data_IF_313890308048
#
_entry.id   IF_313890308048
#
_cell.length_a   1.000
_cell.length_b   1.000
_cell.length_c   1.000
_cell.angle_alpha   90.00
_cell.angle_beta   90.00
_cell.angle_gamma   90.00
#
_symmetry.space_group_name_H-M   'P 1'
#
loop_
_entity.id
_entity.type
_entity.pdbx_description
1 polymer ?
#
# COMPACT_ATOMS: atom_id res chain seq x y z
N UNK A 1 -1.71 11.88 3.29
CA UNK A 1 -1.07 10.79 1.95
C UNK A 1 -1.67 10.50 1.04
N UNK A 2 -2.67 10.53 1.01
CA UNK A 2 -3.67 11.01 -0.32
C UNK A 2 -3.56 11.39 -1.75
N UNK A 3 -3.15 13.16 -0.83
CA UNK A 3 -3.21 13.94 -1.87
C UNK A 3 -1.88 13.86 -2.72
N UNK A 4 -0.53 13.30 -2.11
CA UNK A 4 0.79 12.50 -3.27
C UNK A 4 0.56 12.12 -4.21
N UNK A 5 -0.34 10.71 -4.64
CA UNK A 5 -0.52 10.22 -5.15
C UNK A 5 -1.69 10.30 -6.09
N UNK A 6 -2.97 11.12 -5.30
CA UNK A 6 -3.69 12.08 -6.49
C UNK A 6 -3.05 12.77 -7.49
N UNK A 7 -1.90 13.85 -7.11
CA UNK A 7 -0.84 14.42 -7.46
C UNK A 7 -0.15 13.87 -8.70
N UNK A 8 0.57 12.94 -8.43
CA UNK A 8 1.97 11.55 -9.15
C UNK A 8 0.41 11.43 -10.55
N UNK A 9 -0.43 10.91 -10.14
CA UNK A 9 -1.50 10.29 -10.95
C UNK A 9 -2.13 10.95 -12.09
N UNK A 10 -2.12 12.52 -11.88
CA UNK A 10 -2.80 13.58 -12.49
C UNK A 10 -1.63 14.14 -13.33
N UNK A 11 -0.11 14.61 -12.76
CA UNK A 11 1.07 14.82 -13.16
C UNK A 11 1.31 13.57 -14.30
N UNK A 12 1.34 12.10 -14.66
CA UNK A 12 1.73 11.39 -15.93
C UNK A 12 0.53 11.04 -16.19
N UNK A 13 -0.45 11.67 -16.47
CA UNK A 13 -1.57 11.70 -17.24
C UNK A 13 -1.98 10.40 -17.19
N UNK A 14 -2.00 9.72 -15.88
CA UNK A 14 -2.15 7.89 -16.36
C UNK A 14 -4.19 7.93 -16.18
N UNK A 15 -5.01 7.09 -16.71
CA UNK A 15 -6.26 6.76 -16.91
C UNK A 15 -6.62 5.74 -15.40
N UNK A 16 -7.18 6.25 -14.74
CA UNK A 16 -7.47 5.87 -13.46
C UNK A 16 -7.82 4.70 -13.11
N UNK A 17 -7.61 3.44 -14.29
CA UNK A 17 -8.25 2.68 -14.82
C UNK A 17 -7.53 1.31 -14.77
N UNK A 18 -6.12 1.97 -15.15
CA UNK A 18 -5.03 0.70 -15.11
C UNK A 18 -4.12 0.10 -13.95
N UNK A 19 -4.39 -1.04 -13.44
CA UNK A 19 -4.16 -1.44 -12.13
C UNK A 19 -3.05 -1.51 -11.25
N UNK A 20 -2.08 -2.14 -12.72
CA UNK A 20 -0.78 -1.99 -12.87
C UNK A 20 -0.22 -1.21 -12.90
N UNK A 21 -0.40 0.17 -13.64
CA UNK A 21 0.50 1.16 -13.53
C UNK A 21 0.45 1.97 -11.85
N UNK A 22 -1.06 2.10 -11.46
CA UNK A 22 -1.26 2.83 -10.36
C UNK A 22 -0.64 1.94 -9.25
N UNK A 23 -0.07 0.50 -9.40
CA UNK A 23 0.54 -0.17 -8.77
C UNK A 23 2.01 0.03 -8.24
N UNK A 24 2.62 0.11 -9.34
CA UNK A 24 4.18 0.97 -9.62
C UNK A 24 4.01 1.87 -9.16
N UNK A 25 3.40 3.03 -9.14
CA UNK A 25 3.00 4.29 -8.60
C UNK A 25 3.04 4.67 -7.08
N UNK A 26 1.94 3.79 -6.88
CA UNK A 26 2.00 3.25 -5.29
C UNK A 26 3.35 2.68 -4.68
N UNK A 27 3.92 2.10 -5.19
CA UNK A 27 5.57 2.23 -5.08
C UNK A 27 6.45 2.85 -5.04
N UNK A 28 6.28 3.99 -5.66
CA UNK A 28 7.01 5.36 -5.42
C UNK A 28 6.55 5.94 -4.30
N UNK A 29 5.13 6.38 -4.60
CA UNK A 29 4.81 6.65 -3.01
C UNK A 29 5.15 6.13 -1.60
N UNK A 30 5.63 4.90 -1.57
CA UNK A 30 5.54 4.56 -0.32
C UNK A 30 6.77 4.79 0.13
N UNK A 31 7.94 5.19 -0.88
CA UNK A 31 9.16 4.87 -0.51
C UNK A 31 9.39 6.71 -0.01
N UNK A 32 8.41 7.28 -0.28
CA UNK A 32 8.49 8.66 0.09
C UNK A 32 7.55 8.53 1.44
N UNK A 33 7.22 7.54 2.13
CA UNK A 33 6.62 7.52 3.53
C UNK A 33 7.12 6.60 4.15
N UNK A 34 8.54 5.97 4.05
CA UNK A 34 9.36 5.54 4.96
C UNK A 34 9.68 5.96 6.36
N UNK A 35 9.61 5.52 7.36
CA UNK A 35 10.04 5.58 8.77
C UNK A 35 8.39 6.95 9.12
N UNK A 36 7.29 6.69 8.29
CA UNK A 36 5.87 7.17 9.15
C UNK A 36 5.38 5.89 10.10
N UNK A 37 5.02 6.58 11.31
CA UNK A 37 4.41 5.55 11.96
C UNK A 37 2.55 5.23 11.02
N UNK A 38 2.75 3.99 10.95
CA UNK A 38 1.10 3.12 10.90
C UNK A 38 0.72 2.02 12.05
N UNK A 39 -0.71 2.21 12.08
CA UNK A 39 -1.27 1.43 13.25
C UNK A 39 -2.08 0.25 12.47
N UNK A 40 -1.52 -1.17 12.84
CA UNK A 40 -2.05 -2.22 12.42
C UNK A 40 -3.59 -1.72 13.03
N UNK A 41 -4.94 -2.52 12.14
CA UNK A 41 -6.21 -3.09 12.97
C UNK A 41 -6.31 -3.39 14.22
N UNK A 42 -5.70 -3.68 14.87
CA UNK A 42 -5.09 -4.11 16.59
C UNK A 42 -4.74 -2.98 17.29
N UNK A 43 -4.42 -1.57 16.86
CA UNK A 43 -3.63 -0.66 17.33
C UNK A 43 -2.55 -0.48 17.66
N UNK A 44 -2.22 -1.45 16.79
CA UNK A 44 -0.25 -1.82 17.21
C UNK A 44 0.60 -1.24 15.78
N UNK A 45 1.67 0.06 16.52
CA UNK A 45 2.04 0.77 15.95
C UNK A 45 3.72 0.17 14.97
N UNK A 46 3.60 0.54 14.06
CA UNK A 46 4.78 -0.06 13.18
C UNK A 46 5.18 1.50 12.33
N UNK A 47 6.51 0.93 11.40
CA UNK A 47 6.95 1.97 10.27
C UNK A 47 7.61 0.96 9.36
N UNK A 48 8.01 1.24 8.61
CA UNK A 48 8.62 0.52 7.14
C UNK A 48 10.00 1.45 6.96
N UNK A 49 10.87 0.48 6.28
CA UNK A 49 11.89 1.01 4.99
C UNK A 49 11.78 0.03 3.76
N UNK A 50 12.23 0.87 2.78
CA UNK A 50 12.37 -0.03 1.50
C UNK A 50 13.75 -0.15 1.13
N UNK A 51 14.11 -1.45 1.18
CA UNK A 51 15.62 -1.94 0.31
C UNK A 51 15.25 -2.41 -0.71
N UNK A 52 15.71 -2.08 -1.38
CA UNK A 52 15.63 -2.48 -2.94
C UNK A 52 14.45 -2.47 -3.53
N UNK A 53 13.71 -3.94 -3.64
CA UNK A 53 12.57 -4.08 -4.00
C UNK A 53 11.76 -4.61 -3.02
N UNK A 54 12.15 -4.61 -1.71
CA UNK A 54 11.46 -5.20 -0.70
C UNK A 54 11.55 -4.52 0.75
N UNK A 55 10.22 -4.56 1.20
CA UNK A 55 9.76 -3.32 2.26
C UNK A 55 9.65 -4.02 3.71
N UNK A 56 11.01 -3.82 4.59
CA UNK A 56 11.20 -4.13 5.64
C UNK A 56 10.33 -3.27 7.25
N UNK A 57 9.56 -4.19 7.98
CA UNK A 57 8.65 -3.72 8.90
C UNK A 57 9.49 -3.94 9.74
N UNK A 58 9.27 -2.37 10.60
CA UNK A 58 10.49 -2.32 11.97
C UNK A 58 10.17 -3.74 13.01
N UNK A 59 8.64 -4.01 13.08
CA UNK A 59 8.13 -4.98 14.22
C UNK A 59 8.20 -6.33 13.52
N UNK A 60 8.85 -7.69 14.25
CA UNK A 60 8.45 -8.98 14.12
C UNK A 60 9.51 -9.52 12.98
N UNK A 61 10.52 -8.74 12.35
CA UNK A 61 11.64 -9.04 11.50
C UNK A 61 10.97 -9.67 9.83
N UNK A 62 10.32 -8.93 9.75
CA UNK A 62 8.82 -9.02 8.84
C UNK A 62 9.05 -8.32 7.00
N UNK A 63 9.37 -8.99 6.30
CA UNK A 63 9.50 -8.38 4.61
C UNK A 63 8.63 -8.41 3.76
N UNK A 64 8.17 -7.37 3.07
CA UNK A 64 7.33 -7.77 1.82
C UNK A 64 7.86 -7.47 0.92
N UNK A 65 7.91 -8.60 -0.10
CA UNK A 65 8.54 -8.07 -1.57
C UNK A 65 7.35 -7.09 -2.31
N UNK A 66 7.96 -5.96 -3.39
CA UNK A 66 7.85 -5.64 -4.29
C UNK A 66 6.39 -5.94 -5.00
N UNK A 67 6.90 -7.43 -5.58
CA UNK A 67 5.75 -7.80 -5.98
C UNK A 67 4.22 -8.71 -5.51
N UNK A 68 4.14 -8.51 -4.03
CA UNK A 68 3.71 -8.54 -3.28
C UNK A 68 2.52 -7.70 -2.83
N UNK A 69 3.22 -6.83 -2.73
CA UNK A 69 2.40 -5.14 -2.54
C UNK A 69 2.02 -4.79 -4.16
N UNK A 70 2.45 -4.74 -5.07
CA UNK A 70 1.60 -4.54 -6.15
C UNK A 70 0.55 -5.37 -6.46
N UNK A 71 0.67 -7.21 -5.72
CA UNK A 71 -0.55 -7.65 -6.49
C UNK A 71 -1.83 -7.39 -5.65
N UNK A 72 -1.24 -6.79 -4.07
CA UNK A 72 -2.15 -6.85 -3.26
C UNK A 72 -3.22 -5.24 -3.23
N UNK A 73 -2.54 -4.66 -3.91
CA UNK A 73 -3.11 -3.18 -4.43
C UNK A 73 -3.94 -3.44 -6.14
N UNK A 74 -3.26 -4.20 -6.39
CA UNK A 74 -4.23 -4.32 -7.88
C UNK A 74 -5.55 -5.07 -7.85
N UNK A 75 -5.07 -6.10 -6.77
CA UNK A 75 -6.65 -6.90 -6.27
C UNK A 75 -7.48 -6.05 -5.07
N UNK A 76 -7.25 -4.73 -4.84
CA UNK A 76 -7.68 -3.71 -4.32
C UNK A 76 -8.38 -3.04 -5.23
N UNK A 77 -7.82 -2.67 -6.09
CA UNK A 77 -8.22 -1.54 -6.89
C UNK A 77 -8.93 -2.00 -7.86
N UNK A 78 -8.87 -3.86 -8.51
CA UNK A 78 -9.75 -4.21 -9.12
C UNK A 78 -11.23 -4.85 -8.40
N UNK A 79 -11.36 -4.47 -7.18
CA UNK A 79 -12.31 -4.66 -6.29
C UNK A 79 -12.78 -3.14 -5.54
N UNK A 80 -12.64 -2.48 -6.61
CA UNK A 80 -12.88 -1.09 -6.38
C UNK A 80 -12.94 -0.67 -5.32
N UNK A 81 -11.85 -0.50 -3.96
CA UNK A 81 -11.81 0.15 -3.27
C UNK A 81 -12.67 -0.86 -2.29
N UNK A 82 -13.16 -1.20 -2.16
CA UNK A 82 -14.17 -2.47 -0.93
C UNK A 82 -13.75 -3.27 -0.49
N UNK A 83 -12.78 -3.29 0.50
CA UNK A 83 -12.52 -4.15 1.20
C UNK A 83 -12.36 -4.77 2.49
N UNK A 84 -13.14 -5.36 2.82
CA UNK A 84 -13.72 -5.69 4.32
C UNK A 84 -12.50 -5.72 5.59
N UNK A 85 -11.12 -6.11 4.96
CA UNK A 85 -9.69 -6.46 6.40
C UNK A 85 -9.09 -7.24 5.13
N UNK A 86 -7.74 -6.77 6.19
CA UNK A 86 -6.36 -7.32 5.38
C UNK A 86 -6.37 -8.71 4.97
N UNK A 87 -7.31 -9.71 4.99
CA UNK A 87 -6.93 -11.40 5.18
C UNK A 87 -7.55 -10.62 3.32
N UNK A 88 -8.73 -10.22 2.59
CA UNK A 88 -8.86 -9.86 1.47
C UNK A 88 -7.95 -9.41 0.57
N UNK A 89 -7.06 -8.89 0.65
CA UNK A 89 -5.80 -8.18 0.36
C UNK A 89 -5.47 -9.38 -0.45
N UNK A 90 -4.80 -10.68 -0.19
CA UNK A 90 -4.35 -12.19 -0.46
C UNK A 90 -3.53 -12.25 -0.40
N UNK A 91 -2.35 -11.18 -0.25
CA UNK A 91 -1.06 -11.54 0.54
C UNK A 91 -0.89 -11.91 1.68
N UNK A 92 0.62 -11.96 1.74
CA UNK A 92 1.63 -11.91 2.90
C UNK A 92 1.69 -10.66 3.27
N UNK A 93 1.70 -10.34 4.40
CA UNK A 93 1.87 -8.62 5.29
C UNK A 93 0.45 -8.09 5.03
N UNK A 94 -0.37 -8.72 4.27
CA UNK A 94 -1.90 -7.55 4.89
C UNK A 94 -1.94 -6.91 5.72
N UNK A 95 -1.81 -7.53 6.62
CA UNK A 95 -1.57 -6.98 8.13
C UNK A 95 -1.44 -5.69 8.20
N UNK A 96 -0.37 -5.05 7.93
CA UNK A 96 0.42 -4.31 7.89
C UNK A 96 0.35 -3.12 6.34
N UNK A 97 0.09 -3.65 4.87
CA UNK A 97 -0.61 -2.93 4.11
C UNK A 97 -1.90 -2.44 3.59
N UNK A 98 -3.03 -3.18 4.76
CA UNK A 98 -4.22 -2.61 4.78
C UNK A 98 -4.67 -1.19 5.34
N UNK A 99 -3.81 -1.04 6.58
CA UNK A 99 -3.85 0.31 7.16
C UNK A 99 -2.83 1.36 6.30
N UNK A 100 -1.85 0.96 5.57
CA UNK A 100 -1.56 1.83 5.03
C UNK A 100 -2.41 2.28 3.65
N UNK A 101 -3.32 1.79 3.23
CA UNK A 101 -3.81 1.58 2.18
C UNK A 101 -5.37 2.37 2.13
N UNK A 102 -5.73 2.35 3.99
CA UNK A 102 -6.60 2.77 4.36
C UNK A 102 -5.87 3.90 4.61
N UNK A 103 -5.00 4.46 5.06
CA UNK A 103 -4.22 6.08 5.47
C UNK A 103 -3.95 6.64 3.90
N UNK A 104 -3.69 6.16 2.85
CA UNK A 104 -3.83 6.84 1.49
C UNK A 104 -5.30 7.00 0.92
N UNK A 105 -6.24 6.71 1.46
CA UNK A 105 -7.51 6.76 1.11
C UNK A 105 -7.87 5.65 -0.45
N UNK A 106 -7.39 4.53 -0.51
CA UNK A 106 -7.49 3.60 -1.25
C UNK A 106 -8.60 2.41 -0.79
N UNK A 107 -8.80 2.54 0.50
CA UNK A 107 -9.79 1.59 1.23
C UNK A 107 -10.64 2.18 1.93
N UNK A 108 -12.15 2.12 1.30
CA UNK A 108 -13.00 2.80 2.11
C UNK A 108 -13.93 1.74 3.04
N UNK A 109 -14.45 2.18 4.36
CA UNK A 109 -15.16 1.54 5.06
C UNK A 109 -16.67 2.25 4.79
#
# INVERSE_FOLDING_TARGET
>A
MEEKLKKIVEEQNLEQENPEELALLLWQVLKQYEQVEFQTVKGLAFTYVIKGNEMFIDRKEKSITKSSVLLAFQNLVKQGGIISGPKKLGTFGASYLYPIFMELGWIVE
#
